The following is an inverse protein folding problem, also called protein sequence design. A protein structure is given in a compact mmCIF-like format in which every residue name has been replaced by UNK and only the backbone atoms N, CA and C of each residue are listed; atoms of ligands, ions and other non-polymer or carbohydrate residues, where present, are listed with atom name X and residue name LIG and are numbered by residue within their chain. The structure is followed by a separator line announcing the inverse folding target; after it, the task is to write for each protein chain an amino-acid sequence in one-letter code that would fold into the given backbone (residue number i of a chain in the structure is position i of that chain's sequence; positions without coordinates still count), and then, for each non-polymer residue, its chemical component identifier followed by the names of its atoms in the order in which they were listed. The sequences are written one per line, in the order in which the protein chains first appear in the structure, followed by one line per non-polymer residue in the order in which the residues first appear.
data_IF_541008781030
#
_entry.id   IF_541008781030
#
_cell.length_a   1.000
_cell.length_b   1.000
_cell.length_c   1.000
_cell.angle_alpha   90.00
_cell.angle_beta   90.00
_cell.angle_gamma   90.00
#
_symmetry.space_group_name_H-M   'P 1'
#
loop_
_entity.id
_entity.type
_entity.pdbx_description
1 polymer ?
#
# COMPACT_ATOMS: atom_id res chain seq x y z
N UNK A 1 -74.24 -26.84 -46.11
CA UNK A 1 -73.48 -27.07 -44.81
C UNK A 1 -72.12 -26.43 -44.99
N UNK A 2 -72.21 -24.95 -44.37
CA UNK A 2 -70.85 -24.15 -44.29
C UNK A 2 -69.53 -24.52 -42.92
N UNK A 3 -68.64 -24.83 -43.00
CA UNK A 3 -67.93 -25.27 -41.83
C UNK A 3 -67.20 -23.74 -41.60
N UNK A 4 -67.55 -23.05 -40.74
CA UNK A 4 -66.65 -21.81 -40.06
C UNK A 4 -65.44 -22.66 -39.50
N UNK A 5 -64.24 -22.05 -39.87
CA UNK A 5 -63.18 -22.50 -38.72
C UNK A 5 -62.65 -21.26 -38.35
N UNK A 6 -62.54 -21.44 -36.75
CA UNK A 6 -62.27 -20.22 -36.17
C UNK A 6 -60.42 -20.45 -35.66
N UNK A 7 -60.16 -19.24 -36.23
CA UNK A 7 -58.47 -19.20 -35.97
C UNK A 7 -58.23 -18.24 -34.25
N UNK A 8 -57.79 -19.23 -33.60
CA UNK A 8 -57.07 -18.82 -31.92
C UNK A 8 -55.61 -18.14 -31.96
N UNK A 9 -55.78 -16.91 -32.03
CA UNK A 9 -54.76 -15.76 -32.02
C UNK A 9 -54.31 -16.13 -30.46
N UNK A 10 -53.39 -16.74 -30.31
CA UNK A 10 -51.97 -17.38 -28.70
C UNK A 10 -51.53 -15.89 -29.09
N UNK A 11 -51.50 -14.74 -27.61
CA UNK A 11 -51.20 -13.48 -27.86
C UNK A 11 -50.01 -14.33 -26.86
N UNK A 12 -48.66 -14.26 -27.56
CA UNK A 12 -47.40 -14.51 -26.50
C UNK A 12 -46.73 -13.23 -25.68
N UNK A 13 -47.30 -13.21 -24.53
CA UNK A 13 -46.69 -11.94 -23.49
C UNK A 13 -45.49 -12.28 -23.61
N UNK A 14 -44.30 -11.62 -24.35
CA UNK A 14 -43.10 -11.70 -24.02
C UNK A 14 -42.73 -11.34 -22.47
N UNK A 15 -42.31 -11.34 -21.31
CA UNK A 15 -42.31 -10.90 -20.27
C UNK A 15 -40.63 -10.47 -20.07
N UNK A 16 -40.66 -9.44 -20.77
CA UNK A 16 -39.02 -8.60 -20.99
C UNK A 16 -39.36 -8.32 -19.37
N UNK A 17 -38.68 -9.13 -18.30
CA UNK A 17 -38.34 -8.56 -16.70
C UNK A 17 -37.45 -6.96 -17.07
N UNK A 18 -37.62 -5.96 -16.37
CA UNK A 18 -36.49 -5.09 -16.38
C UNK A 18 -35.21 -5.64 -15.86
N UNK A 19 -34.10 -5.46 -16.57
CA UNK A 19 -33.03 -5.44 -16.42
C UNK A 19 -32.44 -4.48 -14.96
N UNK A 20 -32.63 -5.05 -13.51
CA UNK A 20 -32.56 -4.07 -12.56
C UNK A 20 -31.38 -3.85 -12.87
N UNK A 21 -31.27 -2.50 -12.69
CA UNK A 21 -29.39 -2.03 -12.80
C UNK A 21 -28.97 -2.51 -11.19
N UNK A 22 -27.93 -3.36 -10.89
CA UNK A 22 -27.69 -3.88 -9.34
C UNK A 22 -27.14 -2.52 -9.50
N UNK A 23 -27.41 -1.99 -7.84
CA UNK A 23 -26.72 -1.22 -7.01
C UNK A 23 -25.08 -1.29 -6.82
N UNK A 24 -24.40 -0.28 -7.62
CA UNK A 24 -23.03 -0.61 -7.07
C UNK A 24 -22.95 -0.33 -6.02
N UNK A 25 -22.25 -1.75 -4.96
CA UNK A 25 -21.11 -0.94 -3.86
C UNK A 25 -19.92 -0.17 -3.62
N UNK A 26 -21.00 1.06 -3.04
CA UNK A 26 -19.90 2.44 -2.92
C UNK A 26 -18.76 2.17 -1.57
N UNK A 27 -17.13 2.18 -2.04
CA UNK A 27 -16.54 1.95 -1.01
C UNK A 27 -15.30 2.99 -1.09
N UNK A 28 -15.03 3.50 -0.11
CA UNK A 28 -14.29 4.76 0.08
C UNK A 28 -12.59 3.95 0.42
N UNK A 29 -11.35 4.07 -0.24
CA UNK A 29 -10.46 3.16 -0.27
C UNK A 29 -9.79 4.45 0.30
N UNK A 30 -8.72 4.63 1.37
CA UNK A 30 -8.08 5.24 2.17
C UNK A 30 -6.09 4.93 1.12
N UNK A 31 -5.49 6.02 1.16
CA UNK A 31 -4.14 6.10 0.28
C UNK A 31 -3.35 6.82 1.50
N UNK A 32 -2.11 6.39 1.39
CA UNK A 32 -1.48 6.82 3.04
C UNK A 32 -0.43 8.30 2.29
N UNK A 33 -0.38 8.85 0.88
CA UNK A 33 0.33 9.57 0.95
C UNK A 33 -0.62 10.74 -0.91
N UNK A 34 -0.28 11.88 -0.29
CA UNK A 34 -0.75 13.14 -1.51
C UNK A 34 0.38 13.66 -1.98
N UNK A 35 0.72 13.53 -3.19
CA UNK A 35 0.26 12.79 -4.40
C UNK A 35 0.69 11.10 -3.99
N UNK A 36 0.09 10.13 -4.97
CA UNK A 36 0.68 8.72 -4.24
C UNK A 36 1.97 8.68 -4.85
N UNK A 37 3.05 8.07 -4.39
CA UNK A 37 4.40 7.10 -4.80
C UNK A 37 3.86 6.19 -5.87
N UNK A 38 4.74 5.70 -6.84
CA UNK A 38 4.74 4.82 -7.83
C UNK A 38 3.95 3.36 -7.21
N UNK A 39 4.60 3.21 -6.19
CA UNK A 39 4.40 2.05 -5.18
C UNK A 39 2.75 1.94 -5.19
N UNK A 40 2.02 2.82 -4.95
CA UNK A 40 0.95 3.01 -4.31
C UNK A 40 -0.38 2.75 -5.31
N UNK A 41 0.56 2.37 -6.34
CA UNK A 41 -0.26 2.57 -7.97
C UNK A 41 -1.43 1.42 -7.94
N UNK A 42 -1.45 0.28 -7.50
CA UNK A 42 -2.37 -0.70 -7.40
C UNK A 42 -3.64 -0.86 -7.81
N UNK A 43 -4.42 0.32 -6.59
CA UNK A 43 -6.08 0.68 -6.55
C UNK A 43 -6.46 1.64 -7.53
N UNK A 44 -5.64 2.66 -8.03
CA UNK A 44 -5.22 3.49 -9.23
C UNK A 44 -5.73 2.62 -10.60
N UNK A 45 -4.69 1.67 -10.73
CA UNK A 45 -4.74 0.68 -11.59
C UNK A 45 -6.17 -0.31 -12.14
N UNK A 46 -6.47 -0.63 -10.70
CA UNK A 46 -7.62 -0.90 -10.59
C UNK A 46 -8.77 -0.68 -11.01
N UNK A 47 -8.86 0.69 -10.73
CA UNK A 47 -9.87 1.89 -10.93
C UNK A 47 -9.65 2.56 -12.06
N UNK A 48 -8.57 2.54 -12.83
CA UNK A 48 -8.97 3.33 -14.36
C UNK A 48 -9.25 1.81 -15.76
N UNK A 49 -8.37 0.75 -14.98
CA UNK A 49 -8.83 -0.18 -15.83
C UNK A 49 -10.37 -1.07 -15.50
N UNK A 50 -11.14 -0.76 -14.75
CA UNK A 50 -12.78 -1.06 -14.18
C UNK A 50 -12.64 -2.94 -13.62
N UNK A 51 -11.50 -2.79 -12.99
CA UNK A 51 -11.56 -4.24 -12.24
C UNK A 51 -12.11 -3.82 -11.18
N UNK A 52 -12.15 -3.06 -10.43
CA UNK A 52 -13.62 -2.85 -9.08
C UNK A 52 -14.42 -3.27 -10.09
N UNK A 53 -15.47 -2.30 -11.15
CA UNK A 53 -16.45 -1.90 -11.89
C UNK A 53 -16.95 -3.72 -12.22
N UNK A 54 -15.94 -4.51 -12.53
CA UNK A 54 -16.31 -5.76 -12.89
C UNK A 54 -16.86 -6.62 -11.71
N UNK A 55 -16.50 -6.06 -10.54
CA UNK A 55 -17.42 -6.83 -9.46
C UNK A 55 -18.38 -6.05 -8.76
N UNK A 56 -19.07 -5.02 -9.24
CA UNK A 56 -20.18 -4.35 -9.18
C UNK A 56 -19.32 -3.58 -7.88
N UNK A 57 -18.63 -2.85 -8.14
CA UNK A 57 -18.19 -1.99 -6.96
C UNK A 57 -17.40 -0.20 -7.50
N UNK A 58 -17.91 0.73 -6.97
CA UNK A 58 -17.74 1.71 -6.97
C UNK A 58 -16.38 2.44 -6.49
N UNK A 59 -15.31 2.76 -6.81
CA UNK A 59 -14.13 3.20 -5.36
C UNK A 59 -13.74 4.67 -5.49
N UNK A 60 -14.02 4.85 -4.81
CA UNK A 60 -13.30 6.39 -4.14
C UNK A 60 -12.15 6.06 -3.75
N UNK A 61 -11.03 6.85 -4.18
CA UNK A 61 -9.88 6.57 -3.55
C UNK A 61 -9.42 8.33 -3.00
N UNK A 62 -9.36 7.66 -1.93
CA UNK A 62 -8.88 8.88 -0.83
C UNK A 62 -7.53 9.55 -0.06
N UNK A 63 -7.24 10.35 -0.18
CA UNK A 63 -5.71 10.30 -0.03
C UNK A 63 -5.10 11.22 1.13
N UNK A 64 -4.04 10.97 1.93
CA UNK A 64 -3.91 11.52 3.52
C UNK A 64 -2.16 11.64 3.65
N UNK A 65 -1.93 12.27 4.79
CA UNK A 65 -0.61 12.69 4.46
C UNK A 65 0.06 11.42 5.11
N UNK A 66 -0.29 10.16 5.79
CA UNK A 66 0.53 9.31 6.47
C UNK A 66 -0.50 8.25 6.22
N UNK A 67 0.27 7.03 6.65
CA UNK A 67 -0.36 5.76 7.04
C UNK A 67 -1.32 5.73 9.05
N UNK A 68 -0.37 6.30 9.51
CA UNK A 68 -0.88 6.14 11.23
C UNK A 68 -2.15 6.91 10.85
N UNK A 69 -2.37 8.32 10.00
CA UNK A 69 -3.80 9.30 9.55
C UNK A 69 -4.82 8.01 9.10
N UNK A 70 -4.16 7.73 7.98
CA UNK A 70 -5.06 6.82 6.98
C UNK A 70 -5.99 5.84 8.00
N UNK A 71 -5.03 5.36 8.42
CA UNK A 71 -5.77 4.12 9.17
C UNK A 71 -6.35 4.44 10.72
N UNK A 72 -6.03 5.77 11.02
CA UNK A 72 -7.53 6.69 11.86
C UNK A 72 -8.50 6.48 11.45
N UNK A 73 -8.50 7.09 10.02
CA UNK A 73 -9.37 7.11 9.55
C UNK A 73 -10.56 5.84 9.04
N UNK A 74 -9.69 4.75 9.14
CA UNK A 74 -10.56 3.45 8.90
C UNK A 74 -11.07 3.13 10.22
N UNK A 75 -10.22 3.14 10.89
CA UNK A 75 -10.73 3.21 12.62
C UNK A 75 -11.77 3.45 12.67
N UNK A 76 -11.77 5.22 12.69
CA UNK A 76 -13.40 5.81 13.18
C UNK A 76 -14.25 5.50 11.82
N UNK A 77 -14.47 4.60 11.08
CA UNK A 77 -15.63 4.32 10.06
C UNK A 77 -15.56 4.82 8.89
N UNK A 78 -14.67 6.34 8.55
CA UNK A 78 -14.78 6.86 7.87
C UNK A 78 -14.34 6.10 5.96
N UNK A 79 -13.31 4.98 6.07
CA UNK A 79 -12.80 4.18 4.93
C UNK A 79 -13.23 3.10 5.27
N UNK A 80 -13.83 2.38 4.41
CA UNK A 80 -13.98 0.66 4.11
C UNK A 80 -12.73 -0.07 4.00
N UNK A 81 -11.40 0.61 3.80
CA UNK A 81 -10.70 -0.27 3.14
C UNK A 81 -9.37 0.95 2.85
N UNK A 82 -7.64 0.26 3.68
CA UNK A 82 -6.69 1.15 3.92
C UNK A 82 -5.77 0.32 2.72
N UNK A 83 -5.10 1.35 2.35
CA UNK A 83 -3.74 0.76 1.59
C UNK A 83 -2.11 1.52 2.34
N UNK A 84 -1.94 1.23 3.21
CA UNK A 84 -0.74 1.76 4.28
C UNK A 84 0.27 0.94 4.55
N UNK A 85 1.14 1.25 4.84
CA UNK A 85 2.33 0.74 5.98
C UNK A 85 1.83 -0.26 6.94
N UNK A 86 2.39 -1.68 7.18
CA UNK A 86 2.28 -2.39 8.05
C UNK A 86 2.19 -2.17 9.45
N UNK A 87 3.16 -1.16 9.48
CA UNK A 87 3.18 -0.63 11.32
C UNK A 87 2.39 -0.07 11.93
N UNK A 88 1.62 0.76 11.81
CA UNK A 88 0.11 1.19 12.07
C UNK A 88 -0.95 0.40 12.41
N UNK A 89 -0.75 -0.82 11.46
CA UNK A 89 -1.97 -2.00 11.53
C UNK A 89 -1.21 -3.24 12.56
N UNK A 90 -0.15 -2.90 13.13
CA UNK A 90 0.26 -3.85 14.17
C UNK A 90 0.35 -3.00 15.79
N UNK A 91 0.94 -2.01 14.83
CA UNK A 91 0.30 -1.09 16.91
C UNK A 91 -0.96 -0.71 17.15
N UNK A 92 -1.88 -0.54 15.60
CA UNK A 92 -3.31 -0.60 16.22
C UNK A 92 -3.75 -2.57 16.81
N UNK A 93 -3.55 -3.32 16.38
CA UNK A 93 -3.55 -4.64 16.44
C UNK A 93 -3.15 -4.80 17.79
N UNK A 94 -1.89 -4.47 18.44
CA UNK A 94 -1.05 -4.56 19.95
C UNK A 94 -2.33 -3.59 20.81
N UNK A 95 -2.87 -2.53 20.31
CA UNK A 95 -3.77 -1.39 21.03
C UNK A 95 -5.06 -2.33 21.16
N UNK A 96 -5.32 -3.30 20.63
CA UNK A 96 -6.79 -3.95 20.94
C UNK A 96 -7.82 -3.80 19.55
N UNK A 97 -7.30 -2.52 18.42
CA UNK A 97 -7.79 -2.04 17.89
C UNK A 97 -8.47 -2.86 16.65
N UNK A 98 -9.44 -3.67 16.34
CA UNK A 98 -10.56 -4.15 15.60
C UNK A 98 -10.60 -4.47 13.83
N UNK A 99 -8.90 -4.40 13.79
CA UNK A 99 -8.59 -4.26 11.96
C UNK A 99 -7.75 -5.45 11.75
N UNK A 100 -8.16 -5.57 10.56
CA UNK A 100 -7.08 -7.03 9.67
C UNK A 100 -6.45 -6.52 8.19
N UNK A 101 -5.52 -6.91 8.23
CA UNK A 101 -4.60 -7.46 7.33
C UNK A 101 -5.39 -8.55 6.30
N UNK A 102 -5.45 -7.83 5.15
CA UNK A 102 -6.09 -8.80 4.24
C UNK A 102 -4.84 -9.37 3.00
N UNK A 103 -3.97 -8.64 2.93
CA UNK A 103 -2.99 -8.76 1.62
C UNK A 103 -1.98 -7.57 1.71
N UNK A 104 -1.32 -7.28 0.76
CA UNK A 104 0.21 -6.67 0.67
C UNK A 104 -0.47 -5.90 -0.67
N UNK A 105 -0.28 -5.19 -0.87
CA UNK A 105 0.42 -4.31 -1.90
C UNK A 105 1.71 -4.06 -2.49
N UNK A 106 2.65 -4.30 -1.54
CA UNK A 106 4.21 -4.22 -1.54
C UNK A 106 4.61 -4.87 -0.54
N UNK A 107 5.14 -5.85 -0.67
CA UNK A 107 5.33 -6.61 0.70
C UNK A 107 7.34 -6.36 1.33
N UNK A 108 7.42 -5.74 0.08
CA UNK A 108 9.06 -5.79 0.39
C UNK A 108 9.34 -3.90 0.49
N UNK A 109 10.48 -3.59 1.05
CA UNK A 109 11.04 -1.98 1.51
C UNK A 109 11.34 -2.12 0.44
N UNK A 110 11.25 -0.40 -0.37
CA UNK A 110 11.55 0.19 -1.69
C UNK A 110 11.76 1.30 -1.40
N UNK A 111 12.54 2.02 0.05
CA UNK A 111 13.05 3.09 0.57
C UNK A 111 14.31 3.06 0.85
N UNK A 112 14.64 4.56 0.28
CA UNK A 112 16.00 4.55 0.89
C UNK A 112 16.42 5.97 1.90
N UNK A 113 17.37 5.71 2.66
CA UNK A 113 17.40 6.96 3.35
C UNK A 113 18.77 8.16 3.01
N UNK A 114 18.23 8.56 1.97
CA UNK A 114 18.83 10.14 1.74
C UNK A 114 19.43 10.99 2.20
N UNK A 115 20.56 11.43 1.96
CA UNK A 115 21.45 12.37 3.02
C UNK A 115 21.87 13.48 2.75
N UNK A 116 22.26 14.47 2.93
CA UNK A 116 22.99 15.52 2.83
C UNK A 116 24.43 15.25 2.53
N UNK A 117 25.10 15.65 0.95
CA UNK A 117 26.67 15.37 0.44
C UNK A 117 27.48 15.20 2.03
N UNK A 118 27.49 16.02 2.60
CA UNK A 118 28.62 15.94 3.85
C UNK A 118 28.52 14.71 4.90
N UNK A 119 27.00 13.85 4.82
CA UNK A 119 27.04 13.05 5.30
C UNK A 119 27.67 11.16 4.68
N UNK A 120 28.46 10.60 5.56
CA UNK A 120 29.01 9.30 4.42
C UNK A 120 28.70 8.23 5.25
N UNK A 121 28.12 8.24 6.45
CA UNK A 121 28.65 6.99 7.55
C UNK A 121 27.49 7.42 8.46
N UNK A 122 26.25 6.39 8.88
CA UNK A 122 25.78 5.84 10.21
C UNK A 122 25.52 7.28 11.20
N UNK A 123 26.75 7.22 11.47
CA UNK A 123 27.65 7.95 12.68
C UNK A 123 27.41 9.42 12.61
N UNK A 124 27.73 9.88 11.15
CA UNK A 124 27.56 10.84 10.90
C UNK A 124 25.94 11.66 10.72
N UNK A 125 24.91 11.10 11.68
CA UNK A 125 23.81 11.52 11.50
C UNK A 125 23.22 12.18 12.99
N UNK A 126 24.42 12.07 13.92
CA UNK A 126 24.35 12.53 15.50
C UNK A 126 24.27 14.14 15.54
N UNK A 127 23.12 14.46 15.66
CA UNK A 127 23.06 15.97 15.79
C UNK A 127 22.14 16.19 14.93
N UNK A 128 22.32 15.77 13.09
CA UNK A 128 21.44 15.91 12.32
C UNK A 128 19.74 16.08 12.23
N UNK A 129 19.45 16.81 11.42
CA UNK A 129 17.87 16.96 10.88
C UNK A 129 17.45 16.18 10.09
N UNK A 130 16.46 15.18 10.90
CA UNK A 130 15.61 13.79 9.86
C UNK A 130 14.36 14.19 9.44
N UNK A 131 13.69 14.30 8.84
CA UNK A 131 12.74 14.62 8.24
C UNK A 131 11.54 13.48 8.71
N UNK A 132 10.11 13.53 9.32
CA UNK A 132 9.43 12.39 9.54
C UNK A 132 7.76 13.54 9.58
N UNK A 133 7.21 12.39 9.35
CA UNK A 133 5.90 12.56 9.06
C UNK A 133 5.25 13.02 10.94
N UNK A 134 5.37 12.11 11.17
CA UNK A 134 5.13 12.19 12.88
C UNK A 134 5.99 11.30 13.97
N UNK A 135 5.78 10.76 14.88
CA UNK A 135 6.68 10.38 15.79
C UNK A 135 5.32 8.63 15.97
N UNK A 136 6.44 7.89 15.35
CA UNK A 136 5.78 6.75 15.63
C UNK A 136 4.76 6.32 13.69
N UNK A 137 5.36 7.25 12.77
CA UNK A 137 4.71 6.64 11.76
C UNK A 137 6.13 6.15 10.82
N UNK A 138 5.86 5.28 9.79
CA UNK A 138 6.84 4.81 8.93
C UNK A 138 8.10 5.33 8.94
N UNK A 139 8.26 6.28 8.36
CA UNK A 139 9.57 7.10 8.27
C UNK A 139 10.81 7.37 9.82
N UNK A 140 9.70 7.09 10.65
CA UNK A 140 10.49 7.54 12.08
C UNK A 140 10.83 6.52 12.36
N UNK A 141 9.86 5.08 12.39
CA UNK A 141 10.18 3.73 12.80
C UNK A 141 11.24 3.58 11.99
N UNK A 142 11.70 3.71 10.51
CA UNK A 142 12.81 3.13 9.37
C UNK A 142 13.87 3.84 10.08
N UNK A 143 13.76 5.36 10.40
CA UNK A 143 15.46 6.07 10.85
C UNK A 143 15.68 5.47 12.26
N UNK A 144 14.81 5.24 13.21
CA UNK A 144 15.02 4.39 13.94
C UNK A 144 15.77 3.18 14.07
N UNK A 145 15.55 2.25 13.18
CA UNK A 145 16.02 1.41 12.47
C UNK A 145 17.35 1.21 12.45
N UNK A 146 17.51 2.72 11.68
CA UNK A 146 18.97 2.99 10.94
C UNK A 146 20.00 3.17 12.54
N UNK A 147 19.66 4.52 12.49
CA UNK A 147 20.29 5.02 13.98
C UNK A 147 20.74 3.22 14.80
N UNK A 148 19.83 2.93 15.54
CA UNK A 148 19.97 1.55 16.22
C UNK A 148 21.18 0.74 15.37
N UNK A 149 21.44 0.86 14.23
CA UNK A 149 21.98 -0.28 13.79
C UNK A 149 23.63 0.40 13.86
N UNK A 150 23.82 1.59 13.62
CA UNK A 150 25.02 2.28 14.24
C UNK A 150 25.52 2.84 15.79
N UNK A 151 24.41 2.50 16.63
CA UNK A 151 24.22 2.65 18.01
C UNK A 151 23.85 4.19 18.82
N UNK A 152 23.38 4.61 17.82
CA UNK A 152 22.84 5.91 17.84
C UNK A 152 21.36 5.37 18.44
N UNK A 153 20.68 6.67 18.87
CA UNK A 153 18.87 6.84 19.20
C UNK A 153 18.48 7.67 18.75
N UNK A 154 16.99 8.16 19.01
CA UNK A 154 16.59 9.37 18.49
C UNK A 154 16.65 10.34 19.80
N UNK A 155 17.35 10.24 20.63
CA UNK A 155 18.30 11.67 21.14
C UNK A 155 19.09 11.85 20.86
N UNK A 156 19.54 11.54 19.98
CA UNK A 156 20.83 11.45 19.13
C UNK A 156 20.71 12.52 17.68
N UNK A 157 19.49 12.60 17.90
CA UNK A 157 19.22 13.28 16.15
C UNK A 157 18.00 14.39 16.92
N UNK A 158 17.72 15.26 15.85
CA UNK A 158 16.71 16.34 15.86
C UNK A 158 15.73 15.84 14.75
N UNK A 159 14.26 14.83 15.20
CA UNK A 159 13.40 15.11 14.52
C UNK A 159 12.76 16.47 13.93
N UNK A 160 12.66 16.77 12.56
CA UNK A 160 11.57 17.42 12.06
C UNK A 160 10.41 17.25 11.32
N UNK A 161 9.08 17.53 11.94
CA UNK A 161 7.98 17.23 10.84
C UNK A 161 7.95 18.01 9.91
N UNK A 162 7.92 17.09 8.89
CA UNK A 162 7.85 17.17 7.37
C UNK A 162 6.68 16.27 6.55
N UNK A 163 5.85 17.36 5.73
CA UNK A 163 4.37 16.08 5.03
C UNK A 163 5.83 15.25 4.19
N UNK A 164 4.73 14.44 3.53
CA UNK A 164 5.32 13.86 2.68
C UNK A 164 5.92 14.59 1.30
N UNK A 165 5.33 15.13 0.54
CA UNK A 165 5.69 16.30 -0.74
C UNK A 165 6.54 17.19 -0.35
N UNK A 166 6.83 17.68 1.07
CA UNK A 166 7.74 18.55 2.22
C UNK A 166 9.19 17.76 1.96
N UNK A 167 9.22 16.61 1.57
CA UNK A 167 10.32 16.24 1.93
C UNK A 167 11.95 16.37 1.06
N UNK A 168 11.88 16.18 -0.21
CA UNK A 168 12.32 16.33 -1.19
C UNK A 168 12.90 17.56 -1.26
N UNK A 169 11.82 18.85 -0.91
CA UNK A 169 12.19 20.77 -1.04
C UNK A 169 13.01 20.71 0.25
N UNK A 170 12.44 19.57 1.14
CA UNK A 170 13.48 19.94 2.56
C UNK A 170 14.69 19.90 2.71
N UNK A 171 15.22 18.89 1.78
CA UNK A 171 16.44 18.71 1.37
C UNK A 171 17.06 19.62 0.48
N UNK A 172 17.00 19.40 -0.39
CA UNK A 172 17.40 20.46 -1.95
C UNK A 172 17.52 21.45 -0.85
N UNK A 173 17.15 22.27 -0.11
CA UNK A 173 17.14 23.74 0.93
C UNK A 173 17.79 23.59 1.88
N UNK A 174 18.54 22.16 2.25
CA UNK A 174 18.79 22.05 3.94
C UNK A 174 18.21 22.37 4.97
N UNK A 175 16.13 22.18 5.07
CA UNK A 175 15.61 22.29 5.92
C UNK A 175 15.85 21.00 6.78
N UNK A 176 16.40 20.07 5.95
CA UNK A 176 16.37 18.74 6.83
C UNK A 176 17.84 18.09 6.42
N UNK A 177 18.28 17.53 6.65
CA UNK A 177 19.61 16.60 6.60
C UNK A 177 19.53 15.55 5.87
N UNK A 178 18.47 15.07 6.34
CA UNK A 178 17.79 13.55 5.88
C UNK A 178 16.46 13.35 5.63
N UNK A 179 16.41 11.96 5.26
CA UNK A 179 14.98 11.52 4.89
C UNK A 179 14.64 10.42 4.26
N UNK A 180 13.90 9.35 4.68
CA UNK A 180 13.52 8.41 4.26
C UNK A 180 12.52 9.08 3.06
N UNK A 181 12.50 8.66 1.55
CA UNK A 181 12.28 8.26 0.56
C UNK A 181 11.83 6.95 -0.35
N UNK A 182 10.62 7.07 -1.26
CA UNK A 182 10.23 6.12 -1.96
C UNK A 182 11.39 6.41 -3.26
N UNK A 183 11.90 5.58 -3.99
CA UNK A 183 12.28 4.99 -5.25
C UNK A 183 11.69 6.57 -5.97
N UNK A 184 10.79 6.88 -5.93
CA UNK A 184 10.50 8.09 -7.38
C UNK A 184 10.83 9.19 -6.72
N UNK A 185 10.75 9.61 -5.49
CA UNK A 185 11.36 10.73 -4.41
C UNK A 185 12.45 10.87 -4.55
N UNK A 186 13.53 9.47 -4.88
CA UNK A 186 14.86 9.69 -4.26
C UNK A 186 15.39 9.59 -5.70
N UNK A 187 14.91 9.46 -6.40
CA UNK A 187 15.41 9.61 -8.49
C UNK A 187 15.48 11.37 -8.59
N UNK A 188 14.20 11.64 -8.49
CA UNK A 188 14.01 13.57 -8.53
C UNK A 188 14.67 14.12 -7.45
N UNK A 189 14.66 13.40 -6.17
CA UNK A 189 15.68 14.40 -5.30
C UNK A 189 17.38 14.39 -5.87
N UNK A 190 17.60 13.32 -6.37
CA UNK A 190 18.74 13.37 -6.94
C UNK A 190 19.41 14.12 -8.09
N UNK A 191 18.45 13.81 -9.12
CA UNK A 191 18.65 14.91 -10.67
C UNK A 191 18.36 16.28 -9.88
N UNK A 192 17.88 16.87 -8.77
CA UNK A 192 17.51 18.36 -8.68
C UNK A 192 19.03 18.80 -7.60
N UNK A 193 19.54 17.50 -7.53
CA UNK A 193 20.85 17.90 -5.83
C UNK A 193 21.47 17.21 -5.90
N UNK A 194 22.41 16.44 -6.99
CA UNK A 194 23.46 15.41 -7.52
C UNK A 194 23.95 14.77 -6.19
N UNK A 195 24.33 15.71 -5.42
CA UNK A 195 25.54 15.91 -4.27
C UNK A 195 24.76 15.07 -3.15
N UNK A 196 23.33 14.72 -3.28
CA UNK A 196 22.74 14.29 -2.17
C UNK A 196 23.27 12.64 -2.07
N UNK A 197 23.47 12.07 -0.83
CA UNK A 197 24.05 10.41 -1.05
C UNK A 197 23.03 9.71 -0.29
N UNK A 198 22.64 8.41 -1.16
CA UNK A 198 21.88 7.08 -0.58
C UNK A 198 22.91 6.69 0.57
N UNK A 199 22.46 6.71 2.06
CA UNK A 199 22.91 6.26 2.83
C UNK A 199 22.82 4.78 3.36
N UNK A 200 21.69 4.31 3.00
CA UNK A 200 21.31 3.39 3.26
C UNK A 200 20.37 2.73 2.35
N UNK A 201 20.15 1.55 1.83
CA UNK A 201 18.65 1.30 1.10
C UNK A 201 18.06 0.69 2.13
N UNK A 202 16.81 0.54 2.21
CA UNK A 202 16.08 -0.07 3.50
C UNK A 202 15.83 -1.32 3.78
N UNK A 203 15.72 -1.92 2.15
CA UNK A 203 15.72 -3.65 2.17
C UNK A 203 17.40 -4.36 2.51
N UNK A 204 18.43 -3.44 2.98
CA UNK A 204 19.16 -4.18 3.16
C UNK A 204 19.42 -4.71 5.01
N UNK A 205 19.53 -4.01 5.19
CA UNK A 205 19.54 -3.92 7.36
C UNK A 205 18.09 -4.47 7.39
N UNK A 206 16.62 -4.20 6.88
CA UNK A 206 15.68 -5.15 6.76
C UNK A 206 15.08 -5.74 6.40
N UNK A 207 15.69 -7.01 5.42
CA UNK A 207 15.10 -7.87 4.45
C UNK A 207 14.06 -8.40 4.91
N UNK A 208 13.36 -8.60 5.73
CA UNK A 208 11.97 -9.42 6.06
C UNK A 208 11.14 -8.40 6.81
N UNK A 209 11.57 -6.70 6.76
CA UNK A 209 9.97 -6.14 6.43
C UNK A 209 8.94 -5.83 5.73
N UNK A 210 7.83 -6.31 6.25
CA UNK A 210 6.68 -6.01 5.67
C UNK A 210 6.22 -4.75 5.34
N UNK A 211 6.75 -4.26 4.48
CA UNK A 211 6.43 -2.65 3.99
C UNK A 211 4.85 -2.58 4.31
N UNK A 212 4.11 -2.43 3.51
CA UNK A 212 2.51 -2.73 3.20
C UNK A 212 1.58 -3.42 2.68
N UNK A 213 0.40 -2.93 3.59
CA UNK A 213 -0.94 -4.07 3.62
C UNK A 213 -1.89 -2.92 3.01
N UNK A 214 -3.54 -4.17 2.50
CA UNK A 214 -4.31 -3.95 2.66
C UNK A 214 -5.32 -3.95 3.91
N UNK A 215 -6.10 -3.32 4.76
CA UNK A 215 -6.36 -2.91 6.02
C UNK A 215 -7.74 -2.90 6.30
N UNK A 216 -8.21 -3.59 6.85
CA UNK A 216 -10.05 -3.02 7.00
C UNK A 216 -10.45 -3.31 8.03
N UNK A 217 -11.39 -2.75 8.65
CA UNK A 217 -11.96 -3.05 10.07
C UNK A 217 -12.76 -4.18 9.71
N UNK A 218 -12.85 -5.01 11.34
CA UNK A 218 -12.94 -6.48 11.52
C UNK A 218 -15.17 -6.46 11.05
N UNK A 219 -15.65 -5.93 11.81
CA UNK A 219 -16.78 -5.39 11.98
C UNK A 219 -17.23 -5.25 10.36
N UNK A 220 -16.67 -4.49 9.43
CA UNK A 220 -17.07 -4.22 7.85
C UNK A 220 -16.57 -5.54 7.46
N UNK A 221 -15.56 -6.25 7.48
CA UNK A 221 -15.43 -7.47 7.41
C UNK A 221 -16.85 -8.87 7.00
N UNK A 222 -16.91 -8.10 8.33
CA UNK A 222 -17.90 -9.60 9.18
C UNK A 222 -19.22 -9.33 8.46
N UNK A 223 -19.38 -7.82 8.04
CA UNK A 223 -20.59 -7.61 7.95
C UNK A 223 -20.96 -8.11 6.42
N UNK A 224 -19.53 -7.81 5.34
CA UNK A 224 -20.06 -7.82 4.06
C UNK A 224 -18.83 -8.52 3.62
N UNK A 225 -18.52 -9.84 3.93
CA UNK A 225 -17.34 -10.84 3.48
C UNK A 225 -16.97 -10.57 1.60
N UNK A 226 -17.82 -10.93 0.95
CA UNK A 226 -17.86 -11.17 -0.13
C UNK A 226 -17.35 -9.93 -1.04
N UNK A 227 -17.83 -8.59 -0.73
CA UNK A 227 -17.33 -7.19 -1.07
C UNK A 227 -15.97 -7.55 -0.53
N UNK A 228 -15.10 -7.66 0.50
CA UNK A 228 -13.86 -7.87 0.75
C UNK A 228 -13.10 -8.86 -0.45
N UNK A 229 -14.12 -10.18 -0.50
CA UNK A 229 -12.91 -10.65 -1.43
C UNK A 229 -13.30 -10.47 -3.04
N UNK A 230 -14.04 -9.43 -3.13
CA UNK A 230 -14.09 -8.96 -4.58
C UNK A 230 -13.03 -7.90 -4.31
N UNK A 231 -13.03 -6.77 -3.68
CA UNK A 231 -12.26 -6.03 -3.57
C UNK A 231 -10.90 -6.41 -3.61
N UNK A 232 -10.21 -7.30 -3.07
CA UNK A 232 -8.87 -7.88 -2.82
C UNK A 232 -8.61 -8.63 -4.61
N UNK A 233 -9.68 -9.27 -4.82
CA UNK A 233 -9.49 -9.84 -6.19
C UNK A 233 -9.09 -9.06 -7.48
N UNK A 234 -9.89 -7.69 -7.35
CA UNK A 234 -9.79 -7.02 -8.10
C UNK A 234 -7.93 -6.12 -7.96
N UNK A 235 -7.76 -6.14 -6.96
CA UNK A 235 -6.59 -5.68 -6.46
C UNK A 235 -5.09 -6.73 -6.70
N UNK A 236 -5.14 -8.07 -6.46
CA UNK A 236 -4.47 -8.66 -7.20
C UNK A 236 -4.88 -8.75 -8.56
N UNK A 237 -5.89 -8.47 -9.34
CA UNK A 237 -5.67 -8.25 -10.73
C UNK A 237 -4.67 -7.17 -11.44
N UNK A 238 -4.91 -6.00 -10.13
CA UNK A 238 -4.17 -4.91 -10.72
C UNK A 238 -2.39 -5.39 -10.08
N UNK A 239 -2.29 -5.50 -9.14
CA UNK A 239 -0.76 -6.46 -9.04
C UNK A 239 -0.12 -7.25 -10.26
N UNK A 240 -1.22 -7.98 -10.80
CA UNK A 240 -0.79 -8.69 -12.08
C UNK A 240 -0.67 -8.12 -13.09
N UNK A 241 -1.31 -7.38 -14.09
CA UNK A 241 -1.55 -6.39 -14.55
C UNK A 241 0.00 -5.61 -14.87
N UNK A 242 0.16 -5.17 -13.84
CA UNK A 242 1.14 -4.02 -13.88
C UNK A 242 2.50 -4.72 -14.26
N UNK A 243 2.81 -5.74 -13.93
CA UNK A 243 3.99 -6.91 -14.69
C UNK A 243 4.09 -6.87 -16.12
N UNK A 244 2.66 -6.91 -16.81
CA UNK A 244 3.20 -7.12 -18.06
C UNK A 244 2.15 -6.29 -18.76
N UNK A 245 1.71 -4.67 -18.64
CA UNK A 245 1.59 -3.71 -19.17
C UNK A 245 2.32 -2.48 -18.93
N UNK A 246 3.59 -2.61 -18.69
CA UNK A 246 4.63 -1.14 -18.40
C UNK A 246 4.14 -0.13 -18.97
N UNK A 247 3.74 -0.06 -20.21
CA UNK A 247 3.25 1.25 -20.61
C UNK A 247 2.29 2.21 -20.32
N UNK A 248 0.71 1.45 -20.07
CA UNK A 248 -0.35 1.82 -19.10
C UNK A 248 -0.02 1.91 -18.06
N UNK A 249 0.62 1.74 -17.44
CA UNK A 249 0.81 1.27 -16.09
C UNK A 249 1.66 2.65 -15.62
N UNK A 250 3.17 2.99 -16.71
CA UNK A 250 3.32 4.26 -16.90
C UNK A 250 2.35 5.58 -16.59
N UNK A 251 1.53 5.73 -17.95
CA UNK A 251 0.63 6.51 -17.69
C UNK A 251 -0.54 6.40 -17.03
N UNK A 252 -1.14 5.43 -16.27
CA UNK A 252 -1.30 5.85 -14.99
C UNK A 252 -1.24 6.44 -13.95
N UNK A 253 0.21 5.98 -13.64
CA UNK A 253 1.04 6.30 -12.79
C UNK A 253 1.57 7.92 -12.88
N UNK A 254 1.77 8.61 -13.30
CA UNK A 254 2.50 9.82 -14.26
C UNK A 254 0.95 10.65 -13.80
N UNK A 255 -0.05 10.29 -14.35
CA UNK A 255 -1.73 11.10 -13.87
C UNK A 255 -1.39 11.42 -12.48
N UNK A 256 -1.53 10.12 -11.90
CA UNK A 256 -1.55 10.47 -10.09
C UNK A 256 -0.41 11.08 -9.21
N UNK A 257 0.81 10.42 -9.62
CA UNK A 257 1.57 10.71 -9.06
C UNK A 257 2.02 12.41 -8.73
N UNK A 258 1.46 12.69 -10.43
CA UNK A 258 1.86 14.21 -10.81
C UNK A 258 3.64 14.02 -11.13
N UNK A 259 4.12 13.20 -11.59
CA UNK A 259 5.42 13.32 -11.89
C UNK A 259 5.82 12.87 -13.27
N UNK A 260 7.30 13.35 -13.65
CA UNK A 260 7.29 12.92 -14.54
C UNK A 260 7.30 11.81 -15.37
N UNK A 261 6.56 11.21 -16.53
CA UNK A 261 6.72 9.91 -16.96
C UNK A 261 8.12 9.06 -16.90
N UNK A 262 9.15 9.86 -17.28
CA UNK A 262 10.33 9.25 -17.74
C UNK A 262 11.11 8.63 -16.00
N UNK A 263 10.32 9.38 -15.00
CA UNK A 263 11.11 9.13 -13.78
C UNK A 263 9.96 8.35 -13.36
N UNK A 264 9.08 8.26 -13.51
CA UNK A 264 7.70 6.82 -13.37
C UNK A 264 7.74 5.61 -13.97
N UNK A 265 8.18 5.38 -15.45
CA UNK A 265 9.26 4.86 -16.31
C UNK A 265 10.26 4.03 -15.25
N UNK A 266 11.48 4.55 -14.41
CA UNK A 266 12.48 4.51 -14.11
C UNK A 266 11.82 3.74 -12.94
N UNK A 267 11.42 4.07 -11.81
CA UNK A 267 11.19 3.96 -10.69
C UNK A 267 9.89 2.32 -11.21
N UNK A 268 9.24 2.38 -12.10
CA UNK A 268 8.38 1.02 -12.71
C UNK A 268 9.57 0.30 -12.71
N UNK A 269 10.32 0.66 -13.37
CA UNK A 269 11.43 -0.91 -13.82
C UNK A 269 11.90 -1.05 -12.53
N UNK A 270 12.62 -0.80 -11.71
CA UNK A 270 12.81 -0.64 -10.24
C UNK A 270 12.63 -1.41 -9.41
N UNK A 271 11.18 -1.00 -8.75
CA UNK A 271 9.99 -1.92 -8.46
C UNK A 271 9.53 -3.11 -9.10
N UNK A 272 9.26 -3.26 -10.55
CA UNK A 272 8.90 -4.22 -11.17
C UNK A 272 10.40 -5.27 -10.97
N UNK A 273 11.02 -5.25 -10.94
CA UNK A 273 12.42 -5.95 -11.10
C UNK A 273 12.58 -6.31 -9.66
N UNK A 274 12.49 -5.66 -8.31
CA UNK A 274 12.47 -6.08 -6.87
C UNK A 274 11.01 -7.12 -6.75
N UNK A 275 10.17 -6.88 -7.63
CA UNK A 275 8.66 -7.82 -7.11
C UNK A 275 8.29 -7.21 -6.43
N UNK A 276 8.07 -5.96 -6.46
CA UNK A 276 7.85 -4.81 -5.31
C UNK A 276 5.96 -5.36 -5.17
N UNK A 277 5.16 -5.47 -5.94
CA UNK A 277 3.68 -6.18 -6.32
C UNK A 277 3.54 -7.34 -6.27
N UNK A 278 2.94 -7.86 -5.07
CA UNK A 278 2.98 -9.44 -4.69
C UNK A 278 1.67 -10.00 -5.30
N UNK A 279 1.79 -10.71 -6.51
CA UNK A 279 0.84 -11.36 -7.42
C UNK A 279 -0.01 -12.32 -6.59
N UNK A 280 0.16 -12.68 -5.34
CA UNK A 280 -0.50 -13.42 -4.38
C UNK A 280 -0.60 -12.53 -3.18
N UNK A 281 -1.17 -12.98 -1.78
CA UNK A 281 -1.45 -12.42 -0.96
C UNK A 281 -0.28 -11.55 -0.20
N UNK A 282 0.99 -12.02 -0.82
CA UNK A 282 2.27 -11.05 -0.33
C UNK A 282 2.11 -10.96 1.42
N UNK A 283 2.01 -11.98 1.84
CA UNK A 283 1.96 -12.01 3.75
C UNK A 283 2.64 -12.92 4.05
N UNK A 284 3.57 -13.23 4.04
CA UNK A 284 4.52 -14.65 4.09
C UNK A 284 4.89 -14.25 5.72
N UNK A 285 4.31 -15.66 6.20
CA UNK A 285 4.39 -15.15 7.68
C UNK A 285 5.64 -15.44 9.01
N UNK A 286 6.70 -15.62 8.31
CA UNK A 286 8.05 -15.76 8.74
C UNK A 286 8.25 -13.71 8.56
N UNK A 287 7.72 -13.60 7.38
CA UNK A 287 7.68 -11.58 7.25
C UNK A 287 7.24 -11.04 8.13
N UNK A 288 5.80 -11.16 8.24
CA UNK A 288 5.17 -10.71 9.75
C UNK A 288 5.54 -10.59 10.54
N UNK A 289 5.61 -12.03 11.03
CA UNK A 289 6.24 -12.11 12.39
C UNK A 289 7.42 -11.51 12.69
N UNK A 290 8.44 -11.29 11.84
CA UNK A 290 9.80 -10.74 11.97
C UNK A 290 9.37 -9.58 12.01
N UNK A 291 9.02 -8.90 11.19
CA UNK A 291 8.33 -7.05 11.09
C UNK A 291 7.77 -6.82 12.79
N UNK A 292 6.49 -7.84 12.93
CA UNK A 292 6.24 -7.71 14.86
C UNK A 292 7.45 -7.71 15.73
N UNK A 293 8.45 -8.33 15.82
CA UNK A 293 9.28 -8.45 16.12
C UNK A 293 10.00 -7.39 16.48
N UNK A 294 10.68 -7.16 15.12
CA UNK A 294 11.38 -5.48 14.97
C UNK A 294 11.16 -4.78 15.50
N UNK A 295 9.57 -4.25 15.74
CA UNK A 295 9.17 -3.50 16.62
C UNK A 295 8.58 -3.59 17.71
N UNK A 296 8.77 -4.72 18.15
CA UNK A 296 8.73 -4.98 19.86
C UNK A 296 10.42 -4.53 20.15
N UNK A 297 11.99 -4.96 19.22
CA UNK A 297 13.06 -4.41 19.44
C UNK A 297 13.38 -3.00 19.75
N UNK A 298 12.44 -2.17 18.63
CA UNK A 298 12.36 -1.26 18.27
C UNK A 298 11.75 -0.38 19.80
N UNK A 299 11.10 -0.66 20.13
CA UNK A 299 10.20 0.10 21.37
C UNK A 299 8.82 0.47 20.77
N UNK A 300 8.44 0.34 19.47
CA UNK A 300 7.16 0.32 18.92
C UNK A 300 6.13 0.49 19.49
N UNK A 301 5.80 -0.92 19.96
CA UNK A 301 5.23 -1.63 20.65
C UNK A 301 6.19 -2.44 21.82
N UNK A 302 5.23 -2.81 23.17
CA UNK A 302 5.76 -3.51 24.09
C UNK A 302 5.57 -5.02 23.52
N UNK A 303 6.44 -6.02 24.50
CA UNK A 303 6.39 -7.12 23.88
C UNK A 303 5.13 -8.20 24.84
N UNK A 304 4.56 -7.72 26.10
CA UNK A 304 3.58 -8.23 26.19
C UNK A 304 2.11 -7.62 25.52
N UNK A 305 2.51 -6.52 24.90
CA UNK A 305 1.30 -6.25 23.82
C UNK A 305 1.10 -7.12 22.39
N UNK A 306 2.37 -7.43 22.13
CA UNK A 306 2.77 -8.30 21.17
C UNK A 306 1.66 -8.98 20.32
N UNK A 307 0.97 -8.60 19.37
CA UNK A 307 -0.13 -9.20 18.14
C UNK A 307 0.46 -10.65 17.69
N UNK A 308 -0.34 -11.83 17.97
CA UNK A 308 0.10 -12.78 16.82
C UNK A 308 0.34 -12.62 15.49
N UNK A 309 0.18 -13.32 14.82
CA UNK A 309 0.04 -13.11 13.18
C UNK A 309 -1.43 -13.63 12.85
N UNK A 310 -2.53 -14.64 13.37
CA UNK A 310 -3.72 -14.48 13.13
C UNK A 310 -4.70 -13.68 13.69
N UNK A 311 -3.93 -12.84 15.04
CA UNK A 311 -4.76 -11.48 15.94
C UNK A 311 -4.82 -10.77 14.55
N UNK A 312 -3.53 -10.58 13.57
CA UNK A 312 -3.37 -9.29 12.86
C UNK A 312 -4.03 -9.48 11.25
N UNK A 313 -3.55 -11.15 10.74
CA UNK A 313 -3.57 -10.98 9.46
C UNK A 313 -4.85 -11.95 9.48
N UNK A 314 -6.21 -11.44 8.61
CA UNK A 314 -7.10 -12.39 7.85
C UNK A 314 -6.58 -13.32 6.84
N UNK A 315 -6.45 -14.08 6.54
CA UNK A 315 -6.12 -15.00 5.28
C UNK A 315 -7.43 -15.43 4.59
N UNK A 316 -8.33 -16.20 5.10
CA UNK A 316 -9.44 -16.46 4.72
C UNK A 316 -10.01 -15.59 3.06
N UNK A 317 -10.00 -14.45 3.47
CA UNK A 317 -10.52 -13.47 2.37
C UNK A 317 -9.75 -13.62 1.27
N UNK A 318 -8.04 -13.18 1.16
CA UNK A 318 -7.53 -13.23 0.47
C UNK A 318 -7.48 -14.49 -0.35
N UNK A 319 -7.06 -15.83 0.51
CA UNK A 319 -7.38 -16.97 -0.12
C UNK A 319 -8.52 -17.23 -1.45
N UNK A 320 -9.22 -16.69 -0.98
CA UNK A 320 -11.31 -16.76 -1.47
C UNK A 320 -10.90 -15.64 -2.71
N UNK A 321 -10.37 -14.51 -2.64
CA UNK A 321 -10.01 -13.68 -3.89
C UNK A 321 -8.83 -14.09 -4.59
N UNK A 322 -7.95 -15.20 -4.61
CA UNK A 322 -6.98 -15.65 -5.14
C UNK A 322 -7.81 -16.39 -5.80
N UNK A 323 -8.77 -17.69 -5.50
CA UNK A 323 -9.49 -18.35 -6.36
C UNK A 323 -10.45 -17.46 -7.46
N UNK A 324 -10.80 -16.53 -7.07
CA UNK A 324 -11.25 -16.09 -7.80
C UNK A 324 -10.76 -15.28 -8.64
N UNK A 325 -9.57 -15.05 -8.97
CA UNK A 325 -8.44 -14.65 -9.27
C UNK A 325 -7.96 -15.24 -10.42
N UNK A 326 -8.13 -16.33 -10.54
CA UNK A 326 -7.49 -17.47 -11.23
C UNK A 326 -6.42 -18.27 -10.43
N UNK A 327 -6.36 -18.21 -9.41
CA UNK A 327 -5.27 -19.09 -8.52
C UNK A 327 -4.73 -18.56 -8.25
N UNK A 328 -3.37 -19.41 -7.48
CA UNK A 328 -2.22 -18.81 -6.92
C UNK A 328 -1.38 -18.95 -8.37
N UNK A 329 -0.43 -17.76 -8.60
CA UNK A 329 0.77 -18.09 -9.24
C UNK A 329 2.00 -18.07 -8.76
N UNK A 330 2.56 -19.32 -9.60
CA UNK A 330 4.15 -19.82 -9.25
C UNK A 330 5.01 -19.39 -10.20
N UNK A 331 6.27 -19.69 -9.67
CA UNK A 331 7.74 -19.96 -10.43
C UNK A 331 8.00 -18.56 -10.72
N UNK A 332 7.81 -17.25 -9.78
CA UNK A 332 8.54 -16.61 -10.26
C UNK A 332 9.48 -15.88 -8.69
N UNK A 333 10.63 -15.94 -8.67
CA UNK A 333 11.49 -15.91 -7.48
C UNK A 333 11.19 -14.38 -6.71
N UNK A 334 10.37 -13.46 -7.50
CA UNK A 334 10.11 -12.22 -7.17
C UNK A 334 8.68 -12.73 -6.07
N UNK A 335 7.72 -13.13 -6.27
CA UNK A 335 6.71 -13.44 -5.97
C UNK A 335 6.48 -14.75 -4.90
N UNK A 336 7.90 -15.63 -4.62
CA UNK A 336 8.08 -16.84 -3.67
C UNK A 336 8.58 -16.11 -2.50
#
# INVERSE_FOLDING_TARGET
MKKSIVLTHAWLWLFSSPLQAQTKHKVVFGVPVTPPNVVHIPPYVAKELGFFAENNIDVELVTFEGGTQTLRGSVAGGLDITGTSADPAIVAAAKGAGTKVLGSYSHKLSQSMLVQGDIKTCKDLKGRKIGIQEVGAFNEVMSRAVLASCGLTPKDVQYVPVSTKGRVPGLLTNQIDTAILHVDQAIVAKKKKPDLNILVNLWEPLPKWLYAAYIAPEKEIASNRQLYIDLMAALIKANRYIYNNKAKVVEIAAKYTQQDSDAVAQTYDILANAGAWPVNEGLPKDMVEWTINKQVELGTIKAEEKPSYEKLVDLSIVQAALTKAGGRLKGDKRWD
#
